data_IF_571052964951
#
_entry.id   IF_571052964951
#
_cell.length_a   1.000
_cell.length_b   1.000
_cell.length_c   1.000
_cell.angle_alpha   90.00
_cell.angle_beta   90.00
_cell.angle_gamma   90.00
#
_symmetry.space_group_name_H-M   'P 1'
#
loop_
_entity.id
_entity.type
_entity.pdbx_description
1 polymer ?
#
# COMPACT_ATOMS: atom_id res chain seq x y z
N UNK A 1 34.97 1.10 -16.05
CA UNK A 1 34.41 0.98 -14.95
C UNK A 1 35.05 0.01 -14.19
N UNK A 2 35.69 0.09 -12.88
CA UNK A 2 35.85 -0.89 -12.06
C UNK A 2 35.09 -1.08 -10.90
N UNK A 3 35.52 -2.53 -10.37
CA UNK A 3 34.67 -3.04 -9.45
C UNK A 3 33.16 -3.85 -9.48
N UNK A 4 32.25 -3.92 -8.43
CA UNK A 4 31.51 -5.51 -8.88
C UNK A 4 30.22 -4.32 -9.33
N UNK A 5 29.93 -3.73 -10.26
CA UNK A 5 28.69 -2.82 -10.54
C UNK A 5 27.84 -3.77 -11.35
N UNK A 6 26.32 -4.00 -10.57
CA UNK A 6 24.95 -4.33 -10.92
C UNK A 6 24.92 -4.32 -12.32
N UNK A 7 24.98 -3.52 -12.64
CA UNK A 7 24.62 -3.02 -14.54
C UNK A 7 25.66 -3.00 -15.22
N UNK A 8 25.56 -3.51 -16.82
CA UNK A 8 26.46 -3.68 -17.70
C UNK A 8 26.57 -2.14 -17.93
N UNK A 9 28.05 -2.31 -18.52
CA UNK A 9 28.17 -0.54 -19.09
C UNK A 9 27.82 0.26 -20.06
N UNK A 10 26.75 -0.74 -21.31
CA UNK A 10 26.32 -0.19 -21.77
C UNK A 10 25.05 0.67 -21.77
N UNK A 11 24.71 0.32 -20.44
CA UNK A 11 23.28 1.32 -19.58
C UNK A 11 23.46 2.43 -19.18
N UNK A 12 24.89 2.44 -18.65
CA UNK A 12 25.44 3.62 -17.70
C UNK A 12 25.91 4.26 -18.85
N UNK A 13 27.12 4.03 -20.03
CA UNK A 13 27.31 4.57 -21.22
C UNK A 13 26.67 6.03 -21.65
N UNK A 14 24.92 5.86 -21.37
CA UNK A 14 23.74 6.21 -21.88
C UNK A 14 24.03 7.72 -21.26
N UNK A 15 23.86 7.72 -19.80
CA UNK A 15 23.67 8.56 -19.18
C UNK A 15 25.01 9.65 -18.81
N UNK A 16 26.10 9.31 -19.08
CA UNK A 16 27.33 9.94 -19.53
C UNK A 16 27.98 10.41 -20.23
N UNK A 17 26.89 10.32 -21.69
CA UNK A 17 27.46 10.69 -23.28
C UNK A 17 27.57 11.96 -23.05
N UNK A 18 26.44 12.69 -23.03
CA UNK A 18 26.69 14.31 -22.36
C UNK A 18 28.15 14.85 -21.99
N UNK A 19 28.64 14.46 -21.06
CA UNK A 19 29.43 14.64 -20.62
C UNK A 19 30.89 14.32 -21.12
N UNK A 20 31.12 13.80 -22.08
CA UNK A 20 31.77 13.18 -23.06
C UNK A 20 32.92 14.17 -23.57
N UNK A 21 34.15 14.69 -23.60
CA UNK A 21 34.55 15.73 -24.01
C UNK A 21 34.24 17.43 -23.42
N UNK A 22 33.88 17.38 -22.34
CA UNK A 22 33.89 18.30 -21.81
C UNK A 22 35.61 18.58 -20.53
N UNK A 23 35.90 19.98 -20.79
CA UNK A 23 36.90 20.22 -19.92
C UNK A 23 36.91 19.49 -18.05
N UNK A 24 37.90 18.64 -18.25
CA UNK A 24 38.02 18.02 -16.56
C UNK A 24 38.14 19.16 -15.64
N UNK A 25 37.33 19.54 -14.48
CA UNK A 25 37.16 19.78 -13.43
C UNK A 25 36.32 19.08 -12.52
N UNK A 26 36.60 19.69 -11.35
CA UNK A 26 35.85 18.98 -9.75
C UNK A 26 34.07 18.87 -9.94
N UNK A 27 33.71 19.97 -10.73
CA UNK A 27 32.38 19.86 -11.22
C UNK A 27 31.98 18.89 -12.13
N UNK A 28 32.78 18.26 -12.99
CA UNK A 28 32.68 17.45 -14.20
C UNK A 28 32.76 16.31 -13.57
N UNK A 29 33.92 15.69 -12.54
CA UNK A 29 33.17 14.34 -11.97
C UNK A 29 32.85 14.38 -10.48
N UNK A 30 31.86 15.34 -10.25
CA UNK A 30 30.60 15.26 -9.16
C UNK A 30 29.87 14.73 -10.69
N UNK A 31 29.68 15.41 -11.64
CA UNK A 31 28.93 14.78 -12.66
C UNK A 31 28.36 14.00 -12.93
N UNK A 32 29.89 13.45 -13.50
CA UNK A 32 29.86 12.17 -13.72
C UNK A 32 29.78 10.62 -12.42
N UNK A 33 30.43 10.79 -11.43
CA UNK A 33 29.01 10.28 -10.27
C UNK A 33 28.21 10.36 -10.00
N UNK A 34 27.40 11.27 -10.02
CA UNK A 34 26.25 11.37 -10.00
C UNK A 34 25.40 10.66 -11.11
N UNK A 35 25.09 11.29 -12.15
CA UNK A 35 25.12 10.42 -13.47
C UNK A 35 25.00 8.59 -13.15
N UNK A 36 26.64 8.07 -13.11
CA UNK A 36 26.59 7.07 -12.58
C UNK A 36 25.40 6.43 -11.54
N UNK A 37 25.43 7.23 -10.68
CA UNK A 37 24.90 7.03 -9.14
C UNK A 37 23.20 6.67 -9.73
N UNK A 38 22.54 7.49 -10.45
CA UNK A 38 21.56 7.95 -11.55
C UNK A 38 20.61 6.93 -12.21
N UNK A 39 22.14 6.49 -13.00
CA UNK A 39 21.75 5.54 -13.73
C UNK A 39 21.39 3.66 -12.53
N UNK A 40 22.32 3.79 -12.18
CA UNK A 40 21.96 2.42 -11.08
C UNK A 40 20.43 2.90 -10.18
N UNK A 41 20.14 3.62 -10.14
CA UNK A 41 19.14 4.00 -8.83
C UNK A 41 17.87 4.05 -9.92
N UNK A 42 17.89 4.63 -11.54
CA UNK A 42 17.21 3.99 -12.75
C UNK A 42 16.79 2.90 -12.55
N UNK A 43 17.32 1.84 -11.90
CA UNK A 43 16.95 0.33 -12.58
C UNK A 43 17.03 -0.22 -11.31
N UNK A 44 16.50 0.25 -10.05
CA UNK A 44 16.09 0.08 -8.82
C UNK A 44 17.16 -0.70 -8.14
N UNK A 45 18.35 -0.54 -8.63
CA UNK A 45 19.85 -0.49 -7.79
C UNK A 45 20.59 0.44 -7.39
N UNK A 46 20.06 0.85 -6.50
CA UNK A 46 20.16 2.32 -5.98
C UNK A 46 21.45 1.91 -4.72
N UNK A 47 21.15 0.69 -3.98
CA UNK A 47 22.36 0.71 -2.80
C UNK A 47 23.63 0.23 -3.66
N UNK A 48 24.77 1.16 -3.96
CA UNK A 48 25.64 1.35 -4.70
C UNK A 48 26.33 2.49 -4.16
N UNK A 49 27.96 1.99 -3.82
CA UNK A 49 28.82 3.29 -3.77
C UNK A 49 29.15 3.45 -4.79
N UNK A 50 29.60 4.60 -5.31
CA UNK A 50 29.96 5.10 -6.35
C UNK A 50 31.31 6.27 -5.80
N UNK A 51 32.35 5.83 -6.54
CA UNK A 51 33.34 6.98 -5.82
C UNK A 51 33.86 7.67 -7.14
N UNK A 52 34.71 9.00 -6.43
CA UNK A 52 34.95 9.81 -7.04
C UNK A 52 35.63 9.39 -8.24
N UNK A 53 35.47 9.86 -9.30
CA UNK A 53 36.46 9.27 -10.44
C UNK A 53 37.73 9.64 -10.66
N UNK A 54 38.51 8.60 -10.94
CA UNK A 54 39.92 8.90 -11.16
C UNK A 54 40.40 9.17 -12.57
N UNK A 55 41.17 10.51 -13.12
CA UNK A 55 41.84 10.88 -14.43
C UNK A 55 42.87 9.67 -14.52
N UNK A 56 42.98 9.12 -15.80
CA UNK A 56 44.22 8.31 -16.05
C UNK A 56 44.37 8.42 -17.66
N UNK A 57 45.08 9.25 -18.04
CA UNK A 57 45.39 9.51 -19.73
C UNK A 57 44.29 9.58 -20.21
N UNK A 58 43.42 10.55 -19.93
CA UNK A 58 42.02 10.68 -20.34
C UNK A 58 41.18 10.89 -20.24
N UNK A 59 41.29 9.17 -19.72
CA UNK A 59 40.21 8.09 -19.42
C UNK A 59 39.63 8.39 -17.69
N UNK A 60 38.29 8.45 -17.32
CA UNK A 60 37.84 8.39 -15.93
C UNK A 60 37.38 7.43 -15.82
N UNK A 61 37.94 7.00 -14.98
CA UNK A 61 37.90 5.72 -13.75
C UNK A 61 36.74 5.88 -12.82
N UNK A 62 35.66 5.07 -13.22
CA UNK A 62 34.82 5.22 -11.85
C UNK A 62 34.77 4.00 -11.37
N UNK A 63 35.28 3.86 -9.86
CA UNK A 63 34.70 2.59 -9.35
C UNK A 63 33.58 2.92 -8.81
N UNK A 64 32.43 1.23 -8.86
CA UNK A 64 31.18 1.26 -8.08
C UNK A 64 31.51 -0.68 -7.77
N UNK A 65 30.90 -0.09 -6.39
CA UNK A 65 30.80 -1.23 -5.47
C UNK A 65 29.51 -1.23 -5.04
N UNK A 66 28.81 -2.56 -5.34
CA UNK A 66 27.19 -2.87 -4.66
C UNK A 66 26.99 -2.97 -2.85
N UNK A 67 26.40 -2.85 -2.44
CA UNK A 67 26.86 -2.49 -0.61
C UNK A 67 25.37 -3.95 -0.71
N UNK A 68 25.58 -4.53 -0.46
CA UNK A 68 24.80 -5.88 0.52
C UNK A 68 24.19 -6.21 1.88
N UNK A 69 23.27 -6.50 2.27
CA UNK A 69 22.65 -6.37 3.37
C UNK A 69 23.41 -7.19 4.68
N UNK A 70 23.92 -6.58 5.95
CA UNK A 70 24.60 -7.00 6.67
C UNK A 70 23.61 -8.30 7.63
N UNK A 71 22.82 -7.21 7.81
CA UNK A 71 21.41 -7.97 8.54
C UNK A 71 20.48 -7.30 8.24
N UNK A 72 19.27 -7.67 8.66
CA UNK A 72 18.17 -7.17 8.85
C UNK A 72 17.22 -7.75 9.96
N UNK A 73 16.89 -6.32 10.56
CA UNK A 73 16.53 -5.86 12.33
C UNK A 73 15.20 -5.63 12.19
N UNK A 74 14.05 -6.60 12.77
CA UNK A 74 12.90 -5.75 13.11
C UNK A 74 12.62 -5.46 13.88
N UNK A 75 11.40 -4.10 14.38
CA UNK A 75 10.73 -3.60 15.41
C UNK A 75 9.70 -3.15 15.22
N UNK A 76 8.91 -3.76 16.73
CA UNK A 76 7.62 -2.98 16.48
C UNK A 76 7.37 -1.99 17.51
N UNK A 77 6.32 -1.06 16.99
CA UNK A 77 6.10 0.23 17.59
C UNK A 77 4.76 -0.03 17.98
N UNK A 78 3.87 0.77 19.20
CA UNK A 78 2.86 0.29 19.59
C UNK A 78 1.91 1.70 18.86
N UNK A 79 0.85 1.30 18.24
CA UNK A 79 -0.09 2.38 17.62
C UNK A 79 -0.32 2.91 18.35
N UNK A 80 -0.26 4.45 18.44
CA UNK A 80 -0.56 5.18 19.32
C UNK A 80 -1.57 4.68 20.89
N UNK A 81 -0.80 4.59 21.73
CA UNK A 81 -1.57 3.80 22.89
C UNK A 81 -2.60 5.04 23.88
N UNK A 82 -3.80 4.72 24.21
CA UNK A 82 -4.72 5.30 24.74
C UNK A 82 -3.98 5.82 25.83
N UNK A 83 -3.94 7.04 26.45
CA UNK A 83 -3.43 7.40 27.68
C UNK A 83 -3.94 6.69 28.92
N UNK A 84 -3.41 5.63 29.25
CA UNK A 84 -3.66 4.81 30.53
C UNK A 84 -3.84 3.24 30.29
N UNK A 85 -3.94 2.61 29.01
CA UNK A 85 -4.24 1.67 27.80
C UNK A 85 -2.42 0.67 28.63
N UNK A 86 -3.02 -0.50 29.51
CA UNK A 86 -1.97 -1.87 29.36
C UNK A 86 -1.27 -1.73 28.21
N UNK A 87 -0.24 -1.48 28.42
CA UNK A 87 0.84 -2.20 27.19
C UNK A 87 0.44 -3.17 26.67
N UNK A 88 0.49 -3.33 25.19
CA UNK A 88 -0.14 -4.87 24.47
C UNK A 88 1.28 -5.48 24.95
N UNK A 89 1.45 -6.48 24.93
CA UNK A 89 2.26 -7.73 24.95
C UNK A 89 3.67 -7.61 23.38
N UNK A 90 4.62 -7.34 23.95
CA UNK A 90 5.56 -7.03 22.88
C UNK A 90 5.51 -8.27 22.10
N UNK A 91 5.36 -7.84 20.76
CA UNK A 91 5.73 -9.51 19.56
C UNK A 91 6.93 -9.94 20.00
N UNK A 92 6.68 -11.56 20.14
CA UNK A 92 7.64 -12.08 19.85
C UNK A 92 9.29 -11.67 18.98
N UNK A 93 10.40 -11.86 19.01
CA UNK A 93 11.08 -11.46 17.70
C UNK A 93 11.03 -12.71 17.00
N UNK A 94 10.75 -13.94 16.97
CA UNK A 94 10.79 -14.42 15.74
C UNK A 94 9.73 -14.94 14.96
N UNK A 95 8.39 -13.86 15.62
CA UNK A 95 6.92 -14.10 14.75
C UNK A 95 7.29 -12.14 13.86
N UNK A 96 8.15 -11.83 14.24
CA UNK A 96 8.20 -10.50 13.94
C UNK A 96 9.19 -10.70 12.70
N UNK A 97 10.45 -11.19 13.18
CA UNK A 97 11.16 -11.80 11.93
C UNK A 97 10.37 -12.64 11.24
N UNK A 98 9.50 -13.67 11.25
CA UNK A 98 8.76 -14.02 10.09
C UNK A 98 7.75 -13.37 9.51
N UNK A 99 7.43 -12.20 10.26
CA UNK A 99 6.31 -11.39 8.98
C UNK A 99 7.19 -10.80 8.23
N UNK A 100 8.21 -10.22 8.79
CA UNK A 100 9.24 -9.81 7.83
C UNK A 100 9.72 -10.29 6.80
N UNK A 101 10.30 -11.40 6.99
CA UNK A 101 10.59 -12.11 6.02
C UNK A 101 9.12 -12.52 4.60
N UNK A 102 8.06 -13.38 5.14
CA UNK A 102 7.03 -13.10 4.91
C UNK A 102 6.72 -11.91 3.77
N UNK A 103 6.80 -10.84 4.32
CA UNK A 103 5.93 -9.42 3.97
C UNK A 103 7.36 -9.08 2.85
N UNK A 104 8.42 -8.91 3.14
CA UNK A 104 9.67 -8.17 2.52
C UNK A 104 10.48 -9.47 1.76
N UNK A 105 10.28 -10.40 1.19
CA UNK A 105 11.30 -11.50 1.06
C UNK A 105 12.39 -11.06 0.17
N UNK A 106 12.26 -10.00 -0.74
CA UNK A 106 13.50 -9.37 -0.96
C UNK A 106 15.05 -8.87 -0.41
N UNK A 107 14.26 -8.42 1.17
CA UNK A 107 15.50 -8.25 2.05
C UNK A 107 16.17 -9.46 2.89
N UNK A 108 17.19 -10.19 1.50
CA UNK A 108 18.24 -11.40 2.50
C UNK A 108 19.34 -10.48 3.02
N UNK A 109 19.84 -11.21 3.84
CA UNK A 109 21.30 -10.86 4.33
C UNK A 109 22.04 -11.79 3.36
N UNK A 110 23.25 -10.78 2.95
CA UNK A 110 24.15 -11.34 2.09
C UNK A 110 23.95 -10.93 0.58
N UNK A 111 23.08 -10.51 0.53
CA UNK A 111 22.61 -10.08 -1.30
C UNK A 111 22.47 -8.57 -0.96
N UNK A 112 22.30 -7.96 -2.49
CA UNK A 112 22.37 -6.62 -2.65
C UNK A 112 20.54 -6.61 -3.01
N UNK A 113 19.90 -5.73 -2.65
CA UNK A 113 17.96 -5.81 -2.60
C UNK A 113 17.99 -4.95 -3.98
N UNK A 114 17.14 -5.52 -5.05
CA UNK A 114 15.90 -4.71 -6.02
C UNK A 114 15.63 -3.66 -4.97
N UNK A 115 15.62 -2.37 -5.02
CA UNK A 115 15.08 -1.38 -4.67
C UNK A 115 13.54 -1.48 -5.03
N UNK A 116 13.32 -1.59 -6.40
CA UNK A 116 12.06 -1.49 -6.99
C UNK A 116 11.20 -2.70 -6.66
N UNK A 117 12.06 -3.92 -6.05
CA UNK A 117 10.90 -5.30 -5.82
C UNK A 117 10.88 -4.69 -4.33
N UNK A 118 11.69 -4.13 -3.44
CA UNK A 118 11.57 -4.05 -1.98
C UNK A 118 10.23 -2.57 -1.88
N UNK A 119 10.26 -1.68 -2.62
CA UNK A 119 9.21 -0.38 -2.63
C UNK A 119 7.93 -1.39 -3.20
N UNK A 120 8.04 -2.47 -3.97
CA UNK A 120 6.27 -2.81 -4.55
C UNK A 120 5.82 -3.49 -3.39
N UNK A 121 7.12 -4.54 -2.45
CA UNK A 121 6.86 -5.95 -1.45
C UNK A 121 6.17 -4.79 -0.41
N UNK A 122 7.16 -3.15 0.06
CA UNK A 122 6.37 -2.52 1.86
C UNK A 122 5.24 -1.95 1.03
N UNK A 123 4.78 -1.27 -0.08
CA UNK A 123 3.53 -1.14 -0.47
C UNK A 123 2.48 -1.96 -0.55
N UNK A 124 2.74 -3.04 -1.18
CA UNK A 124 1.54 -4.00 -0.36
C UNK A 124 1.72 -4.60 0.57
N UNK A 125 2.58 -4.45 1.95
CA UNK A 125 2.45 -4.30 3.01
C UNK A 125 1.36 -3.68 3.88
N UNK A 126 1.92 -1.95 3.11
CA UNK A 126 1.24 -1.16 3.72
C UNK A 126 -0.50 -1.25 2.96
N UNK A 127 -0.78 -1.96 2.47
CA UNK A 127 -2.15 -2.32 1.59
C UNK A 127 -2.61 -2.79 3.18
N UNK A 128 -2.17 -3.31 4.17
CA UNK A 128 -2.86 -3.51 5.05
C UNK A 128 -3.90 -2.92 6.24
N UNK A 129 -4.66 -3.47 6.74
CA UNK A 129 -5.47 -2.56 7.76
C UNK A 129 -5.18 -1.96 8.48
N UNK A 130 -4.67 -3.30 9.23
CA UNK A 130 -4.15 -3.47 10.80
C UNK A 130 -2.86 -3.12 10.80
N UNK A 131 -1.46 -2.90 10.30
CA UNK A 131 -0.18 -2.74 10.37
C UNK A 131 0.17 -1.79 9.19
N UNK A 132 1.04 -0.91 9.61
CA UNK A 132 1.98 -0.36 8.82
C UNK A 132 3.65 -0.01 8.83
N UNK A 133 4.11 -0.51 7.90
CA UNK A 133 5.60 -0.91 7.51
C UNK A 133 6.24 0.03 7.04
N UNK A 134 7.81 0.01 7.68
CA UNK A 134 8.58 1.42 7.11
C UNK A 134 10.11 0.35 7.12
N UNK A 135 10.62 0.97 5.86
CA UNK A 135 11.93 0.35 6.15
C UNK A 135 13.05 1.70 5.80
N UNK A 136 13.94 1.30 6.92
CA UNK A 136 15.51 2.20 6.90
C UNK A 136 16.51 1.69 6.56
N UNK A 137 17.58 1.83 5.97
CA UNK A 137 18.88 1.59 5.85
C UNK A 137 19.81 2.01 6.40
N UNK A 138 20.39 1.67 7.21
CA UNK A 138 21.66 2.09 7.97
C UNK A 138 23.18 1.28 7.33
N UNK A 139 24.13 2.45 7.56
CA UNK A 139 25.50 2.14 7.47
C UNK A 139 25.82 0.90 8.55
N UNK A 140 26.32 0.03 8.23
CA UNK A 140 26.80 -1.16 9.45
C UNK A 140 28.44 -0.29 10.36
N UNK A 141 27.53 0.36 11.23
CA UNK A 141 28.24 0.92 12.81
C UNK A 141 28.65 -0.05 13.72
N UNK A 142 29.99 -0.81 13.60
CA UNK A 142 30.71 -1.44 14.60
C UNK A 142 30.47 -1.03 16.12
N UNK A 143 29.87 -2.21 16.80
CA UNK A 143 29.18 -1.27 18.26
C UNK A 143 29.44 -0.41 18.85
N UNK A 144 29.35 1.36 18.91
CA UNK A 144 29.42 2.17 19.71
C UNK A 144 28.35 1.74 21.03
N UNK A 145 29.02 1.75 22.31
CA UNK A 145 27.74 1.56 23.27
C UNK A 145 27.06 2.62 23.75
N UNK A 146 25.50 2.43 23.87
CA UNK A 146 24.90 3.08 24.20
C UNK A 146 25.44 4.32 25.29
N UNK A 147 25.50 5.62 24.50
CA UNK A 147 25.07 6.95 25.29
C UNK A 147 23.84 6.82 26.17
N UNK A 148 23.64 7.35 27.09
CA UNK A 148 22.45 7.54 28.02
C UNK A 148 21.66 8.62 27.59
N UNK A 149 20.23 7.95 26.96
CA UNK A 149 19.45 9.35 26.34
C UNK A 149 19.12 10.04 27.30
N UNK A 150 19.84 11.29 26.78
CA UNK A 150 18.91 12.58 27.67
C UNK A 150 17.49 12.23 27.00
N UNK A 151 16.92 12.96 28.04
CA UNK A 151 15.69 13.01 27.54
C UNK A 151 14.78 14.53 26.83
N UNK A 152 14.43 14.43 25.43
CA UNK A 152 14.16 15.54 24.86
C UNK A 152 13.20 16.10 25.87
N UNK A 153 13.20 17.77 25.59
CA UNK A 153 12.02 18.47 26.71
C UNK A 153 10.67 18.37 25.99
N UNK A 154 10.21 18.49 27.34
CA UNK A 154 8.60 18.08 26.86
C UNK A 154 7.94 19.15 25.81
N UNK A 155 7.71 19.44 24.95
CA UNK A 155 6.85 20.77 24.70
C UNK A 155 5.68 20.63 24.80
N UNK A 156 5.22 21.70 25.72
CA UNK A 156 3.51 21.62 26.12
C UNK A 156 3.47 22.49 24.93
N UNK A 157 1.91 21.89 24.50
CA UNK A 157 1.00 22.73 23.35
C UNK A 157 -0.45 22.87 24.38
N UNK A 158 -0.33 24.42 24.57
CA UNK A 158 -1.69 24.85 25.43
C UNK A 158 -2.41 25.11 24.34
N UNK A 159 -4.08 24.66 24.89
CA UNK A 159 -4.91 25.36 23.64
C UNK A 159 -5.35 26.01 24.00
N UNK A 160 -5.84 27.27 23.38
CA UNK A 160 -6.52 28.40 23.14
C UNK A 160 -8.25 27.95 22.46
N UNK A 161 -8.98 28.08 23.25
CA UNK A 161 -10.43 28.09 22.85
C UNK A 161 -10.47 28.61 22.11
N UNK A 162 -11.72 28.02 20.69
CA UNK A 162 -12.31 28.61 20.05
C UNK A 162 -11.98 28.02 18.28
N UNK A 163 -12.19 27.22 18.09
CA UNK A 163 -12.05 26.53 16.92
C UNK A 163 -12.90 25.29 16.42
N UNK A 164 -14.00 25.50 15.29
CA UNK A 164 -15.24 24.54 15.44
C UNK A 164 -14.89 22.94 14.65
N UNK A 165 -15.90 22.13 14.86
CA UNK A 165 -15.39 20.89 14.71
C UNK A 165 -15.57 20.92 12.86
N UNK A 166 -14.20 20.85 12.04
CA UNK A 166 -14.57 20.24 10.43
C UNK A 166 -14.02 18.75 10.43
N UNK A 167 -15.31 18.37 9.89
CA UNK A 167 -15.29 17.68 8.89
C UNK A 167 -14.19 16.64 8.54
N UNK A 168 -14.21 15.07 9.79
CA UNK A 168 -13.20 14.21 9.18
C UNK A 168 -12.59 13.93 8.00
N UNK A 169 -11.16 14.35 8.10
CA UNK A 169 -10.46 13.93 7.07
C UNK A 169 -10.58 12.31 7.16
N UNK A 170 -10.61 11.25 5.99
CA UNK A 170 -10.85 10.25 5.33
C UNK A 170 -9.14 10.19 5.96
N UNK A 171 -8.84 9.51 6.85
CA UNK A 171 -7.51 9.05 7.05
C UNK A 171 -6.65 8.43 5.44
N UNK A 172 -6.12 9.47 5.04
CA UNK A 172 -5.64 8.10 3.94
C UNK A 172 -4.17 7.52 4.52
N UNK A 173 -4.49 6.53 4.41
CA UNK A 173 -3.22 4.89 4.84
C UNK A 173 -2.49 6.16 5.08
N UNK A 174 -1.85 6.12 6.18
CA UNK A 174 -0.76 6.70 6.72
C UNK A 174 0.39 6.35 5.26
N UNK A 175 0.64 7.64 4.83
CA UNK A 175 1.74 8.09 3.69
C UNK A 175 2.77 7.50 4.40
N UNK A 176 3.21 6.32 3.93
CA UNK A 176 4.70 5.95 3.94
C UNK A 176 5.33 7.13 3.47
N UNK A 177 6.14 7.84 4.30
CA UNK A 177 7.14 9.36 3.77
C UNK A 177 8.00 8.78 2.38
N UNK A 178 7.25 9.49 1.77
CA UNK A 178 7.90 9.83 0.53
C UNK A 178 9.29 9.97 0.60
N UNK A 179 10.35 9.39 0.38
CA UNK A 179 11.78 9.55 0.13
C UNK A 179 12.40 10.37 1.04
N UNK A 180 12.63 10.21 1.99
CA UNK A 180 14.36 10.51 2.75
C UNK A 180 14.59 9.54 3.33
N UNK A 181 15.75 9.51 2.17
CA UNK A 181 16.91 8.37 2.93
C UNK A 181 18.40 9.41 3.31
N UNK A 182 18.02 9.89 4.62
CA UNK A 182 19.29 10.65 4.96
C UNK A 182 19.69 9.12 5.90
N UNK A 183 20.93 9.04 5.52
CA UNK A 183 22.07 8.21 5.79
C UNK A 183 22.84 7.32 4.75
N UNK A 184 22.52 7.12 3.38
CA UNK A 184 23.30 6.34 2.24
C UNK A 184 24.73 7.11 2.19
N UNK A 185 24.70 8.97 2.45
CA UNK A 185 25.38 9.57 1.77
C UNK A 185 26.34 9.91 2.56
N UNK A 186 27.25 9.23 3.74
CA UNK A 186 28.61 9.76 4.45
C UNK A 186 28.49 7.95 5.29
N UNK A 187 29.10 7.22 4.73
CA UNK A 187 29.56 6.10 5.41
C UNK A 187 30.44 4.93 4.74
N UNK A 188 30.74 5.15 3.06
CA UNK A 188 31.91 4.29 2.71
C UNK A 188 33.10 4.25 2.83
N UNK A 189 33.42 4.45 4.02
CA UNK A 189 34.89 3.86 4.65
C UNK A 189 34.84 2.37 5.59
N UNK A 190 35.19 1.42 5.01
CA UNK A 190 35.39 0.30 5.65
C UNK A 190 33.87 -0.28 6.01
N UNK A 191 33.64 -1.47 5.07
CA UNK A 191 32.46 -2.03 5.10
C UNK A 191 31.44 -2.07 3.64
N UNK A 192 30.99 -2.44 3.13
CA UNK A 192 30.55 -2.91 1.62
C UNK A 192 29.24 -3.60 2.28
N UNK A 193 28.65 -2.91 3.21
CA UNK A 193 27.78 -3.57 3.96
C UNK A 193 26.25 -2.54 4.67
N UNK A 194 25.72 -3.08 4.82
CA UNK A 194 24.46 -2.26 5.51
C UNK A 194 23.22 -2.94 5.76
N UNK A 195 22.64 -2.38 6.84
CA UNK A 195 21.84 -2.89 7.83
C UNK A 195 20.56 -2.27 7.57
N UNK A 196 19.44 -3.39 7.03
CA UNK A 196 17.99 -3.11 6.83
C UNK A 196 17.36 -2.84 7.88
N UNK A 197 16.62 -1.97 8.70
CA UNK A 197 15.40 -1.92 9.56
C UNK A 197 14.26 -1.74 9.06
N UNK A 198 13.78 -2.35 9.97
CA UNK A 198 12.11 -2.81 9.32
C UNK A 198 11.31 -2.19 10.32
N UNK A 199 10.45 -0.97 10.42
CA UNK A 199 9.73 -0.54 11.50
C UNK A 199 8.13 -1.08 10.92
N UNK A 200 7.63 -1.80 11.79
CA UNK A 200 5.80 -2.14 12.24
C UNK A 200 5.52 -1.32 13.20
N UNK A 201 4.08 -0.72 12.70
CA UNK A 201 2.90 -0.42 13.89
C UNK A 201 1.77 -0.68 12.85
N UNK A 202 1.18 -0.97 14.77
CA UNK A 202 0.19 -1.36 14.81
C UNK A 202 0.56 -3.23 15.03
N UNK A 203 0.21 -3.07 16.14
CA UNK A 203 0.28 -4.21 16.79
C UNK A 203 -0.79 -5.26 17.35
N UNK A 204 -1.75 -4.75 17.37
CA UNK A 204 -3.34 -5.44 17.52
C UNK A 204 -3.59 -5.83 15.87
N UNK A 205 -3.94 -7.11 16.11
CA UNK A 205 -4.57 -8.33 14.57
C UNK A 205 -5.98 -7.83 14.42
N UNK A 206 -6.74 -7.25 15.55
CA UNK A 206 -8.20 -6.99 15.10
C UNK A 206 -7.92 -5.36 15.13
N UNK A 207 -9.15 -5.20 14.24
CA UNK A 207 -9.52 -3.91 13.78
C UNK A 207 -10.88 -3.52 13.40
N UNK A 208 -11.35 -2.50 13.90
CA UNK A 208 -12.56 -2.02 13.53
C UNK A 208 -12.49 -0.68 12.84
N UNK A 209 -13.57 -0.05 12.09
CA UNK A 209 -13.96 1.06 11.78
C UNK A 209 -15.50 1.21 11.80
N UNK A 210 -16.06 2.43 12.35
CA UNK A 210 -17.36 2.94 12.34
C UNK A 210 -17.73 3.95 11.25
N UNK A 211 -18.89 3.90 10.49
CA UNK A 211 -18.67 5.02 9.74
C UNK A 211 -20.17 5.51 9.98
N UNK A 212 -20.43 6.73 9.69
CA UNK A 212 -22.25 7.38 8.99
C UNK A 212 -21.94 8.37 8.25
N UNK A 213 -23.17 8.23 7.64
CA UNK A 213 -23.04 9.09 6.49
C UNK A 213 -24.32 9.06 6.11
N UNK A 214 -24.88 10.51 5.19
CA UNK A 214 -25.94 10.82 4.83
C UNK A 214 -25.95 10.01 3.00
N UNK A 215 -25.14 9.74 2.49
CA UNK A 215 -25.69 8.91 0.57
C UNK A 215 -26.34 8.15 0.50
N UNK A 216 -27.06 7.78 1.81
CA UNK A 216 -28.33 6.94 1.04
C UNK A 216 -29.73 7.80 0.81
N UNK A 217 -30.44 7.31 -0.35
CA UNK A 217 -32.13 7.16 -0.89
C UNK A 217 -33.33 7.77 0.48
N UNK A 218 -33.70 8.61 -0.17
CA UNK A 218 -34.72 8.93 0.73
C UNK A 218 -35.87 7.77 0.64
N UNK A 219 -36.12 6.78 -0.19
CA UNK A 219 -36.78 5.61 0.00
C UNK A 219 -36.82 4.47 0.86
N UNK A 220 -35.49 4.33 1.13
CA UNK A 220 -34.59 3.40 1.97
C UNK A 220 -33.92 3.85 3.25
N UNK A 221 -34.26 5.03 3.76
CA UNK A 221 -33.19 6.05 4.57
C UNK A 221 -31.92 6.41 4.17
N UNK A 222 -31.68 8.20 4.68
CA UNK A 222 -30.36 8.83 3.96
C UNK A 222 -29.60 8.45 4.75
N UNK A 223 -29.86 8.16 5.91
CA UNK A 223 -28.21 8.00 6.74
C UNK A 223 -28.08 6.45 6.63
N UNK A 224 -26.79 5.53 6.78
CA UNK A 224 -26.05 4.42 6.50
C UNK A 224 -25.25 4.69 7.68
N UNK A 225 -25.14 3.78 8.40
CA UNK A 225 -24.23 3.29 9.49
C UNK A 225 -23.47 2.27 9.00
N UNK A 226 -22.50 2.13 9.05
CA UNK A 226 -21.36 1.03 8.59
C UNK A 226 -20.21 0.29 9.91
N UNK A 227 -20.60 -0.91 9.64
CA UNK A 227 -19.35 -1.04 11.15
C UNK A 227 -18.44 -2.58 10.32
N UNK A 228 -17.09 -2.16 10.01
CA UNK A 228 -16.20 -3.08 9.71
C UNK A 228 -15.70 -3.73 10.97
N UNK A 229 -15.37 -4.87 10.87
CA UNK A 229 -14.64 -5.50 12.03
C UNK A 229 -13.45 -6.72 11.32
N UNK A 230 -12.65 -6.78 11.73
CA UNK A 230 -11.78 -7.39 11.00
C UNK A 230 -10.33 -7.94 11.87
N UNK A 231 -9.45 -9.33 11.49
CA UNK A 231 -8.34 -9.95 11.94
C UNK A 231 -7.45 -9.54 10.57
N UNK A 232 -6.17 -9.14 10.92
CA UNK A 232 -5.36 -9.21 10.69
C UNK A 232 -3.94 -10.66 11.37
N UNK A 233 -3.54 -11.20 9.87
CA UNK A 233 -2.59 -12.39 10.19
C UNK A 233 -3.40 -13.37 10.74
N UNK A 234 -4.85 -13.83 10.43
CA UNK A 234 -5.77 -14.78 10.81
C UNK A 234 -4.99 -16.51 10.00
N UNK A 235 -4.90 -16.23 8.97
CA UNK A 235 -4.29 -17.24 8.00
C UNK A 235 -2.78 -17.45 7.59
N UNK A 236 -2.29 -16.27 8.46
CA UNK A 236 -0.68 -16.48 8.09
C UNK A 236 -0.30 -14.97 7.99
N UNK A 237 1.21 -14.20 7.64
CA UNK A 237 1.38 -12.93 8.24
C UNK A 237 0.90 -12.36 6.45
N UNK A 238 0.32 -11.55 6.92
CA UNK A 238 -0.50 -10.33 5.94
C UNK A 238 -2.09 -10.88 5.21
N UNK A 239 -2.36 -11.99 5.75
CA UNK A 239 -3.46 -12.20 5.20
C UNK A 239 -5.02 -11.89 6.37
N UNK A 240 -5.59 -10.50 5.56
CA UNK A 240 -6.49 -10.76 6.30
C UNK A 240 -8.26 -11.09 6.25
N UNK A 241 -9.25 -11.29 7.02
CA UNK A 241 -10.09 -11.39 6.65
C UNK A 241 -11.05 -9.98 7.84
N UNK A 242 -12.22 -9.78 6.83
CA UNK A 242 -13.18 -8.87 7.13
C UNK A 242 -14.43 -8.88 6.84
N UNK A 243 -15.48 -8.23 7.71
CA UNK A 243 -16.95 -8.35 7.96
C UNK A 243 -17.32 -7.25 8.08
N UNK A 244 -17.93 -6.41 6.81
CA UNK A 244 -18.72 -5.12 6.85
C UNK A 244 -20.34 -5.50 6.76
N UNK A 245 -20.62 -4.95 8.00
CA UNK A 245 -22.37 -4.28 8.15
C UNK A 245 -22.93 -3.00 7.82
N UNK A 246 -23.26 -2.84 6.57
CA UNK A 246 -23.95 -1.38 6.62
C UNK A 246 -25.65 -1.43 6.59
N UNK A 247 -26.33 -0.81 7.20
CA UNK A 247 -27.36 -0.51 7.67
C UNK A 247 -28.46 0.86 7.41
N UNK A 248 -29.44 1.53 7.21
CA UNK A 248 -29.85 2.12 7.52
C UNK A 248 -29.74 2.38 8.57
N UNK A 249 -29.79 3.89 9.31
CA UNK A 249 -29.77 3.72 10.62
C UNK A 249 -30.82 4.09 11.15
N UNK A 250 -31.83 5.07 10.70
CA UNK A 250 -33.34 5.08 10.79
C UNK A 250 -34.55 4.53 9.92
N UNK A 251 -34.32 3.17 9.20
CA UNK A 251 -35.01 2.13 8.59
C UNK A 251 -34.52 0.74 8.74
N UNK A 252 -33.77 0.46 9.65
CA UNK A 252 -33.07 -0.74 9.63
C UNK A 252 -33.41 -1.52 8.77
N UNK A 253 -34.91 -1.81 8.65
CA UNK A 253 -35.46 -3.19 7.65
C UNK A 253 -35.62 -2.61 5.92
N UNK A 254 -35.17 -1.18 5.66
CA UNK A 254 -35.51 -0.84 4.56
C UNK A 254 -33.69 -0.59 3.76
N UNK A 255 -33.18 -1.06 4.01
CA UNK A 255 -31.64 -1.44 4.06
C UNK A 255 -30.55 -2.11 4.87
N UNK A 256 -29.97 -3.41 3.93
CA UNK A 256 -29.00 -3.89 4.94
C UNK A 256 -28.42 -4.36 4.52
N UNK A 257 -26.94 -4.89 4.18
CA UNK A 257 -25.66 -5.59 3.73
C UNK A 257 -25.01 -5.81 4.91
N UNK A 258 -24.44 -7.28 4.09
CA UNK A 258 -23.45 -8.07 4.64
C UNK A 258 -22.61 -8.59 3.97
N UNK A 259 -20.97 -7.98 4.00
CA UNK A 259 -19.96 -8.87 3.08
C UNK A 259 -19.12 -9.08 3.74
N UNK A 260 -18.27 -10.27 3.55
CA UNK A 260 -17.46 -10.89 4.03
C UNK A 260 -16.38 -10.81 2.68
N UNK A 261 -14.68 -10.12 3.42
CA UNK A 261 -13.58 -10.53 2.52
C UNK A 261 -12.25 -10.92 3.20
N UNK A 262 -11.49 -11.78 2.13
CA UNK A 262 -10.43 -12.09 2.54
C UNK A 262 -9.30 -11.32 1.73
N UNK A 263 -8.24 -11.04 1.58
CA UNK A 263 -7.29 -10.38 1.63
C UNK A 263 -6.11 -11.22 1.79
N UNK A 264 -4.94 -11.68 0.29
CA UNK A 264 -3.87 -12.25 0.56
C UNK A 264 -2.55 -11.79 -0.51
N UNK A 265 -2.27 -10.85 0.21
CA UNK A 265 -0.64 -10.50 -0.61
C UNK A 265 0.15 -11.75 -0.87
N UNK A 266 0.87 -11.73 -2.08
CA UNK A 266 0.96 -12.11 -2.38
C UNK A 266 2.91 -11.58 -3.40
N UNK A 267 3.97 -10.93 -2.22
CA UNK A 267 4.86 -10.38 -2.51
C UNK A 267 6.13 -10.53 -3.38
N UNK A 268 6.27 -11.60 -3.91
CA UNK A 268 7.01 -12.14 -5.03
C UNK A 268 6.49 -11.55 -6.17
N UNK A 269 5.31 -11.42 -6.11
CA UNK A 269 4.75 -10.96 -7.80
C UNK A 269 4.04 -9.65 -7.50
N UNK A 270 4.34 -8.76 -6.35
CA UNK A 270 3.54 -6.97 -5.74
C UNK A 270 2.46 -7.76 -5.90
N UNK A 271 1.35 -8.68 -5.71
CA UNK A 271 0.28 -8.92 -5.80
C UNK A 271 -0.54 -9.02 -4.91
N UNK A 272 -2.01 -8.36 -5.14
CA UNK A 272 -2.75 -8.26 -3.66
C UNK A 272 -4.05 -9.52 -4.40
N UNK A 273 -4.59 -10.48 -4.10
CA UNK A 273 -5.22 -11.17 -4.03
C UNK A 273 -6.90 -10.43 -3.16
N UNK A 274 -7.77 -10.49 -3.86
CA UNK A 274 -8.89 -10.37 -2.76
C UNK A 274 -10.48 -11.01 -3.22
N UNK A 275 -11.13 -11.48 -2.54
CA UNK A 275 -12.22 -11.83 -2.24
C UNK A 275 -13.14 -11.60 -1.58
N UNK A 276 -14.32 -10.67 -2.38
CA UNK A 276 -14.93 -10.60 -1.36
C UNK A 276 -16.83 -11.11 -1.57
N UNK A 277 -17.47 -11.75 -0.43
CA UNK A 277 -19.59 -12.23 -0.90
C UNK A 277 -20.00 -11.04 0.07
N UNK A 278 -20.72 -11.12 -0.67
CA UNK A 278 -22.25 -10.22 0.00
C UNK A 278 -23.30 -10.33 -0.47
N UNK A 279 -24.34 -10.12 0.46
CA UNK A 279 -25.44 -10.25 0.11
C UNK A 279 -26.18 -8.74 1.20
N UNK A 280 -27.08 -8.10 0.00
CA UNK A 280 -27.61 -6.86 0.01
C UNK A 280 -29.50 -7.45 0.26
N UNK A 281 -30.37 -6.47 0.50
CA UNK A 281 -31.69 -6.30 0.97
C UNK A 281 -32.15 -4.87 0.90
N UNK A 282 -32.73 -4.52 0.09
CA UNK A 282 -33.57 -3.24 0.55
C UNK A 282 -34.85 -3.14 -0.23
N UNK A 283 -35.84 -2.24 0.70
CA UNK A 283 -37.55 -2.21 0.46
C UNK A 283 -37.44 -0.83 0.50
N UNK A 284 -37.57 -0.33 -0.53
CA UNK A 284 -37.92 1.21 -0.78
C UNK A 284 -39.14 1.13 -0.35
N UNK A 285 -40.32 0.16 0.00
CA UNK A 285 -41.64 0.17 0.49
C UNK A 285 -42.79 0.40 -1.42
N UNK A 286 -43.84 0.96 -0.53
CA UNK A 286 -44.38 1.56 -1.55
C UNK A 286 -44.21 2.60 -2.14
N UNK A 287 -43.68 2.86 -3.71
CA UNK A 287 -43.56 3.98 -4.67
C UNK A 287 -44.84 3.99 -5.25
N UNK A 288 -44.72 5.38 -5.42
CA UNK A 288 -46.07 6.07 -6.48
C UNK A 288 -47.36 5.45 -6.00
N UNK A 289 -47.75 5.11 -4.33
CA UNK A 289 -48.93 4.96 -3.57
C UNK A 289 -49.51 3.13 -4.23
N UNK A 290 -48.76 2.38 -5.23
CA UNK A 290 -49.06 1.38 -5.80
C UNK A 290 -48.55 0.62 -6.51
N UNK A 291 -47.36 0.08 -6.52
CA UNK A 291 -46.14 -0.90 -6.46
C UNK A 291 -45.49 -0.93 -5.49
N UNK A 292 -45.53 -2.16 -4.68
CA UNK A 292 -44.61 -2.22 -3.17
C UNK A 292 -42.81 -3.04 -4.12
N UNK A 293 -42.25 -2.23 -3.26
CA UNK A 293 -41.15 -2.98 -4.25
C UNK A 293 -40.29 -2.88 -3.03
N UNK A 294 -39.41 -4.66 -3.64
CA UNK A 294 -38.37 -4.64 -2.76
C UNK A 294 -37.29 -5.45 -3.60
N UNK A 295 -35.76 -5.49 -3.38
CA UNK A 295 -34.86 -6.03 -4.28
C UNK A 295 -33.63 -7.02 -2.88
N UNK A 296 -33.64 -8.26 -3.32
CA UNK A 296 -32.44 -8.60 -2.82
C UNK A 296 -30.91 -9.20 -3.72
N UNK A 297 -29.85 -8.33 -2.91
CA UNK A 297 -28.95 -9.24 -3.96
C UNK A 297 -28.00 -10.09 -3.38
N UNK A 298 -27.02 -10.73 -4.31
CA UNK A 298 -25.67 -11.42 -3.74
C UNK A 298 -25.09 -10.92 -4.89
N UNK A 299 -23.85 -11.06 -4.08
CA UNK A 299 -22.30 -10.84 -4.63
C UNK A 299 -21.04 -11.68 -4.53
N UNK A 300 -20.11 -11.62 -5.58
CA UNK A 300 -19.04 -12.25 -5.42
C UNK A 300 -18.09 -11.39 -6.40
N UNK A 301 -16.85 -10.81 -5.91
CA UNK A 301 -15.75 -9.97 -6.14
C UNK A 301 -14.23 -10.98 -6.57
N UNK A 302 -13.84 -11.20 -7.38
CA UNK A 302 -12.41 -12.02 -7.02
C UNK A 302 -11.75 -10.87 -8.03
N UNK A 303 -10.73 -10.42 -7.25
CA UNK A 303 -9.94 -9.87 -7.94
C UNK A 303 -8.36 -9.95 -7.58
N UNK A 304 -7.12 -9.54 -8.58
CA UNK A 304 -6.06 -9.57 -8.60
C UNK A 304 -5.41 -8.20 -8.44
N UNK A 305 -5.11 -7.60 -7.93
CA UNK A 305 -4.17 -5.90 -8.25
C UNK A 305 -2.50 -5.81 -8.24
N UNK A 306 -2.22 -5.99 -9.03
CA UNK A 306 -0.56 -6.21 -9.64
C UNK A 306 -0.13 -4.64 -9.08
N UNK A 307 0.88 -4.21 -8.63
CA UNK A 307 1.56 -3.11 -8.21
C UNK A 307 2.57 -2.81 -9.12
N UNK A 308 2.70 -2.15 -9.94
CA UNK A 308 3.65 -1.74 -10.79
C UNK A 308 4.50 -0.79 -10.63
N UNK A 309 6.08 -0.59 -11.13
CA UNK A 309 7.40 0.33 -10.58
C UNK A 309 6.88 1.46 -10.13
N UNK A 310 7.31 2.26 -8.91
CA UNK A 310 7.02 3.78 -9.27
C UNK A 310 7.75 4.19 -9.82
N UNK A 311 7.14 5.60 -10.27
CA UNK A 311 7.86 6.16 -11.27
C UNK A 311 8.01 7.75 -10.34
N UNK A 312 9.15 7.84 -9.95
CA UNK A 312 9.16 8.87 -9.44
C UNK A 312 8.06 9.04 -8.25
N UNK A 313 7.41 9.76 -8.39
CA UNK A 313 6.11 10.36 -7.19
C UNK A 313 4.69 9.57 -7.86
N UNK A 314 4.78 9.06 -9.15
CA UNK A 314 3.53 8.11 -9.27
C UNK A 314 3.63 6.70 -9.11
N UNK A 315 2.63 6.11 -8.00
CA UNK A 315 2.58 4.98 -8.17
C UNK A 315 1.29 3.88 -8.91
N UNK A 316 1.64 3.68 -9.79
CA UNK A 316 0.53 2.99 -10.69
C UNK A 316 0.18 1.24 -10.32
N UNK A 317 -0.52 0.92 -10.74
CA UNK A 317 -1.06 -0.25 -10.51
C UNK A 317 -2.22 -0.70 -11.45
N UNK A 318 -1.99 -2.04 -11.94
CA UNK A 318 -3.47 -2.93 -12.72
C UNK A 318 -3.96 -3.44 -12.12
N UNK A 319 -5.06 -4.01 -12.61
CA UNK A 319 -5.72 -4.77 -11.67
C UNK A 319 -6.92 -5.69 -12.17
N UNK A 320 -7.09 -7.03 -12.39
CA UNK A 320 -8.56 -7.57 -13.10
C UNK A 320 -9.48 -8.38 -12.04
N UNK A 321 -10.80 -8.43 -12.26
CA UNK A 321 -11.12 -8.48 -10.98
C UNK A 321 -12.59 -9.20 -12.21
N UNK A 322 -13.23 -10.44 -11.68
CA UNK A 322 -14.67 -10.72 -11.75
C UNK A 322 -15.54 -10.72 -10.56
N UNK A 323 -16.68 -10.20 -11.20
CA UNK A 323 -17.99 -9.39 -10.44
C UNK A 323 -19.04 -10.06 -10.86
N UNK A 324 -19.41 -11.27 -10.22
CA UNK A 324 -20.94 -11.83 -10.45
C UNK A 324 -21.67 -10.93 -9.52
N UNK A 325 -22.76 -11.05 -9.82
CA UNK A 325 -24.12 -9.99 -9.23
C UNK A 325 -25.38 -10.57 -9.80
N UNK A 326 -25.97 -11.86 -8.47
CA UNK A 326 -27.44 -11.77 -8.87
C UNK A 326 -28.85 -10.93 -8.36
N UNK A 327 -29.61 -10.39 -8.77
CA UNK A 327 -30.57 -9.11 -8.07
C UNK A 327 -32.05 -9.98 -8.22
N UNK A 328 -32.55 -10.18 -7.09
CA UNK A 328 -33.68 -10.52 -7.55
C UNK A 328 -34.62 -9.72 -6.53
N UNK A 329 -35.53 -8.94 -7.82
CA UNK A 329 -36.35 -7.23 -7.44
C UNK A 329 -37.99 -8.46 -8.14
N UNK A 330 -38.59 -8.20 -6.81
CA UNK A 330 -40.38 -8.17 -6.80
C UNK A 330 -40.61 -6.49 -6.94
N UNK A 331 -41.58 -6.46 -7.57
CA UNK A 331 -42.76 -5.71 -7.72
C UNK A 331 -43.75 -5.83 -8.01
N UNK A 332 -44.36 -5.65 -6.77
CA UNK A 332 -45.98 -6.01 -6.44
C UNK A 332 -47.14 -5.16 -6.97
N UNK A 333 -47.27 -5.64 -7.90
CA UNK A 333 -48.52 -4.43 -8.35
C UNK A 333 -50.26 -5.32 -8.72
N UNK A 334 -50.74 -5.08 -7.66
CA UNK A 334 -52.33 -5.51 -6.68
C UNK A 334 -51.62 -7.31 -7.03
N UNK A 335 -51.07 -8.10 -6.22
CA UNK A 335 -50.63 -9.35 -6.38
C UNK A 335 -49.90 -9.92 -7.71
N UNK A 336 -49.94 -9.09 -8.60
CA UNK A 336 -49.01 -9.68 -9.93
C UNK A 336 -47.94 -8.80 -9.27
N UNK A 337 -46.53 -9.60 -9.49
CA UNK A 337 -45.24 -9.64 -9.79
C UNK A 337 -44.75 -9.12 -10.84
N UNK A 338 -44.18 -8.13 -11.02
CA UNK A 338 -43.94 -6.99 -12.04
C UNK A 338 -42.40 -7.67 -12.24
N UNK A 339 -41.53 -7.96 -11.32
CA UNK A 339 -40.04 -7.98 -11.08
C UNK A 339 -39.55 -8.94 -11.87
N UNK A 340 -38.42 -9.14 -11.66
CA UNK A 340 -37.49 -9.93 -12.19
C UNK A 340 -36.20 -10.30 -12.08
N UNK A 341 -35.62 -11.70 -11.62
CA UNK A 341 -34.33 -11.74 -11.56
C UNK A 341 -33.67 -12.25 -11.93
N UNK A 342 -32.50 -11.04 -11.90
CA UNK A 342 -31.19 -10.97 -13.14
C UNK A 342 -29.88 -11.11 -12.72
N UNK A 343 -29.22 -11.80 -13.26
CA UNK A 343 -27.79 -11.97 -13.04
C UNK A 343 -26.52 -11.29 -14.15
N UNK A 344 -25.34 -10.64 -13.54
CA UNK A 344 -24.88 -10.21 -14.44
C UNK A 344 -23.10 -10.93 -13.85
N UNK A 345 -21.84 -11.40 -14.87
CA UNK A 345 -20.62 -11.93 -14.24
C UNK A 345 -19.68 -10.98 -15.40
N UNK A 346 -19.78 -9.66 -15.12
CA UNK A 346 -19.14 -9.08 -16.09
C UNK A 346 -17.11 -9.30 -15.39
N UNK A 347 -16.30 -9.67 -16.66
CA UNK A 347 -14.86 -8.76 -16.07
C UNK A 347 -14.60 -7.64 -16.00
N UNK A 348 -13.63 -7.33 -15.00
CA UNK A 348 -13.16 -5.63 -15.13
C UNK A 348 -11.93 -5.74 -15.18
N UNK A 349 -11.37 -4.86 -15.93
CA UNK A 349 -9.91 -4.40 -16.40
C UNK A 349 -9.56 -2.94 -15.51
N UNK A 350 -8.86 -2.63 -15.13
CA UNK A 350 -8.71 -1.22 -13.96
C UNK A 350 -7.17 -1.26 -14.34
N UNK A 351 -6.42 0.27 -14.64
CA UNK A 351 -6.04 0.68 -14.84
C UNK A 351 -5.44 1.92 -13.36
N UNK A 352 -4.43 2.36 -12.77
CA UNK A 352 -5.01 3.62 -11.53
C UNK A 352 -3.58 3.61 -10.94
N UNK A 353 -3.31 5.03 -10.59
CA UNK A 353 -2.22 5.62 -9.81
C UNK A 353 -2.34 6.52 -9.21
N UNK A 354 -1.67 6.79 -8.04
CA UNK A 354 -1.35 7.13 -7.02
C UNK A 354 -0.62 8.44 -7.14
N UNK A 355 -0.46 10.17 -7.36
CA UNK A 355 0.69 10.60 -7.66
C UNK A 355 0.68 11.53 -6.37
N UNK A 356 1.72 11.94 -6.16
CA UNK A 356 1.81 12.22 -4.33
C UNK A 356 2.99 13.36 -4.69
N UNK A 357 2.80 14.88 -4.29
CA UNK A 357 3.47 15.74 -4.16
C UNK A 357 3.57 16.36 -2.64
N UNK A 358 4.79 17.18 -1.97
CA UNK A 358 4.50 18.03 -0.94
C UNK A 358 4.00 18.72 -1.59
N UNK A 359 2.60 19.61 -0.89
CA UNK A 359 1.55 18.86 0.14
C UNK A 359 0.06 18.06 -0.49
N UNK A 360 0.32 17.78 -1.62
CA UNK A 360 -1.19 17.03 -2.47
C UNK A 360 -1.00 15.28 -2.55
N UNK A 361 -2.15 15.31 -3.06
CA UNK A 361 -2.33 13.89 -3.65
C UNK A 361 -3.18 13.77 -4.72
N UNK A 362 -2.79 12.94 -5.62
CA UNK A 362 -3.94 12.82 -6.87
C UNK A 362 -4.41 11.08 -6.91
N UNK A 363 -5.18 11.08 -6.78
CA UNK A 363 -5.64 9.27 -7.16
C UNK A 363 -6.19 9.67 -8.67
N UNK A 364 -5.99 8.71 -9.57
CA UNK A 364 -7.16 8.59 -10.88
C UNK A 364 -7.18 6.58 -11.15
N UNK A 365 -8.11 6.33 -11.46
CA UNK A 365 -8.31 5.34 -12.46
C UNK A 365 -8.82 5.17 -13.49
N UNK A 366 -8.57 4.46 -14.49
CA UNK A 366 -9.92 3.88 -15.61
C UNK A 366 -9.94 2.60 -15.64
N UNK A 367 -11.79 2.32 -15.24
CA UNK A 367 -11.66 0.90 -15.29
C UNK A 367 -13.04 0.47 -16.56
N UNK A 368 -12.55 -0.34 -17.35
CA UNK A 368 -13.30 -1.09 -18.47
C UNK A 368 -13.72 -2.36 -18.20
N UNK A 369 -15.25 -2.73 -18.19
CA UNK A 369 -16.24 -3.61 -17.95
C UNK A 369 -16.60 -4.40 -19.05
N UNK A 370 -16.13 -5.61 -19.22
CA UNK A 370 -17.52 -6.28 -20.46
C UNK A 370 -17.74 -7.16 -19.64
N UNK A 371 -19.64 -7.39 -19.84
CA UNK A 371 -20.14 -8.55 -19.74
C UNK A 371 -20.10 -9.57 -20.55
N UNK A 372 -19.84 -10.87 -20.29
CA UNK A 372 -19.58 -12.09 -21.45
C UNK A 372 -20.89 -12.72 -21.20
N UNK A 373 -22.28 -12.44 -20.53
CA UNK A 373 -23.10 -13.04 -20.30
C UNK A 373 -23.01 -14.19 -19.73
N UNK A 374 -21.94 -14.45 -18.63
CA UNK A 374 -21.42 -16.03 -18.26
C UNK A 374 -22.28 -15.57 -16.61
N UNK A 375 -22.99 -16.49 -15.71
CA UNK A 375 -22.65 -16.38 -15.02
C UNK A 375 -24.65 -17.14 -14.53
N UNK A 376 -25.46 -17.39 -13.41
CA UNK A 376 -26.55 -17.17 -13.23
C UNK A 376 -27.46 -16.52 -13.32
N UNK A 377 -28.51 -17.17 -14.37
CA UNK A 377 -29.51 -15.85 -14.31
C UNK A 377 -29.21 -14.45 -15.24
N UNK A 378 -27.94 -15.36 -16.35
CA UNK A 378 -27.36 -14.20 -17.56
C UNK A 378 -28.02 -14.04 -18.49
N UNK A 379 -28.80 -15.36 -19.21
CA UNK A 379 -29.61 -14.98 -19.99
C UNK A 379 -30.99 -13.88 -20.20
N UNK A 380 -31.54 -13.52 -18.72
CA UNK A 380 -32.41 -12.99 -18.52
C UNK A 380 -31.79 -11.43 -18.45
N UNK A 381 -30.63 -10.89 -18.62
CA UNK A 381 -30.04 -10.19 -18.42
C UNK A 381 -29.72 -8.70 -19.72
#
# INVERSE_FOLDING_TARGET
>A
MTGNSPLPPSRIRAGIAPLIGQPVDAALLDRIRTAVAAAHDAAGMGLVSVDLPLMQQGVAIVRVTALRISRVEARSYPANPPEGAAMAEPVPAPALQAAVAAALPALQPGQTPDLDEVDRQLRLANLQPHRRWSVDFRATEDAQPAAPAVPAPATRFSSTPGQTLSTERETPAATAPARTLPGARSAARQGQQIDARVGISGDDSFYGRAMLDNAGQAATGRERARLQLGHGDLFGPGRSLDATLLVSASHPDRQQQLALRYQHPLPEVATLLAVEVSKARSRPGIVSQFFDVSGNSHSLNVSARHLLARRGALEPYAEVALESSVHDDVVDFFGINLGSKVGVAPIALSLGATWQGAPWSVFGQVRLRHNFGWGPHSSDA
#
